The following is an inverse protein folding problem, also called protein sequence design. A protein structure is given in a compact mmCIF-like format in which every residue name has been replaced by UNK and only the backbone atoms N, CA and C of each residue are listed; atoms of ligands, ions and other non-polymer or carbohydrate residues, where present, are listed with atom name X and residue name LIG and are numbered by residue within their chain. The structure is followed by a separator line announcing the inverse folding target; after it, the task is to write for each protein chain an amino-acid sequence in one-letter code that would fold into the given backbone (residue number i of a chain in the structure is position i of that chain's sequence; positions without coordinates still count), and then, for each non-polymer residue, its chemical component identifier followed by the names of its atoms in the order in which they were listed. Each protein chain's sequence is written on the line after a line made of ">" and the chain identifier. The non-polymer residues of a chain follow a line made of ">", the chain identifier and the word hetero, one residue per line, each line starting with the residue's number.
data_IF_967324501966
#
_entry.id   IF_967324501966
#
_cell.length_a   1.000
_cell.length_b   1.000
_cell.length_c   1.000
_cell.angle_alpha   90.00
_cell.angle_beta   90.00
_cell.angle_gamma   90.00
#
_symmetry.space_group_name_H-M   'P 1'
#
loop_
_entity.id
_entity.type
_entity.pdbx_description
1 polymer ?
#
# COMPACT_ATOMS: atom_id res chain seq x y z
N UNK A 1 -3.27 -26.13 3.14
CA UNK A 1 -4.22 -26.44 3.06
C UNK A 1 -4.13 -26.94 1.54
N UNK A 2 -5.11 -28.37 1.24
CA UNK A 2 -5.05 -28.97 0.17
C UNK A 2 -5.98 -28.78 -0.97
N UNK A 3 -7.03 -27.61 -0.78
CA UNK A 3 -8.40 -27.43 -1.16
C UNK A 3 -8.05 -27.11 -2.95
N UNK A 4 -8.34 -27.95 -3.65
CA UNK A 4 -7.99 -28.28 -4.98
C UNK A 4 -8.56 -26.37 -6.17
N UNK A 5 -9.25 -25.91 -5.35
CA UNK A 5 -9.79 -24.61 -6.14
C UNK A 5 -10.10 -23.55 -4.97
N UNK A 6 -9.35 -23.77 -4.32
CA UNK A 6 -9.24 -22.50 -2.93
C UNK A 6 -8.93 -21.28 -3.88
N UNK A 7 -9.68 -20.13 -3.51
CA UNK A 7 -9.09 -19.35 -3.93
C UNK A 7 -8.92 -18.04 -3.41
N UNK A 8 -9.69 -17.78 -2.61
CA UNK A 8 -9.66 -16.51 -1.57
C UNK A 8 -9.78 -17.29 0.09
N UNK A 9 -8.91 -16.65 1.22
CA UNK A 9 -9.32 -16.36 2.60
C UNK A 9 -9.20 -15.44 3.14
N UNK A 10 -10.32 -15.13 3.93
CA UNK A 10 -10.48 -14.44 4.97
C UNK A 10 -10.36 -14.73 6.15
N UNK A 11 -9.13 -13.95 7.19
CA UNK A 11 -9.37 -14.20 8.60
C UNK A 11 -9.49 -12.56 9.14
N UNK A 12 -11.22 -12.55 9.51
CA UNK A 12 -11.22 -11.83 10.30
C UNK A 12 -11.60 -11.86 12.10
N UNK A 13 -10.66 -10.46 12.26
CA UNK A 13 -11.83 -10.02 14.08
C UNK A 13 -11.03 -11.49 14.81
N UNK A 14 -9.96 -11.62 14.69
CA UNK A 14 -9.57 -13.49 15.61
C UNK A 14 -8.55 -13.19 16.14
N UNK A 15 -8.50 -13.96 17.39
CA UNK A 15 -7.12 -13.91 18.34
C UNK A 15 -6.25 -14.59 17.60
N UNK A 16 -5.27 -14.43 16.45
CA UNK A 16 -4.21 -14.79 15.81
C UNK A 16 -3.13 -14.43 16.05
N UNK A 17 -1.84 -14.73 16.60
CA UNK A 17 -0.61 -13.92 16.63
C UNK A 17 -0.01 -14.86 16.02
N UNK A 18 -0.17 -15.30 15.36
CA UNK A 18 1.00 -16.26 14.31
C UNK A 18 0.40 -16.78 12.73
N UNK A 19 0.67 -16.29 11.78
CA UNK A 19 -0.26 -16.99 10.42
C UNK A 19 0.01 -18.92 10.70
N UNK A 20 -1.38 -19.04 10.46
CA UNK A 20 -1.85 -20.85 10.52
C UNK A 20 -0.76 -21.26 9.89
N UNK A 21 -0.51 -22.84 10.30
CA UNK A 21 0.29 -23.52 9.38
C UNK A 21 -0.55 -24.02 8.34
N UNK A 22 -1.93 -24.22 8.20
CA UNK A 22 -2.59 -24.01 6.69
C UNK A 22 -1.97 -23.34 5.48
N UNK A 23 -1.45 -21.87 5.87
CA UNK A 23 -1.37 -21.02 5.05
C UNK A 23 0.34 -20.97 4.88
N UNK A 24 0.95 -21.68 5.88
CA UNK A 24 2.37 -21.48 5.11
C UNK A 24 2.84 -23.15 4.72
N UNK A 25 1.60 -23.60 4.31
CA UNK A 25 2.10 -24.87 3.01
C UNK A 25 3.12 -24.81 1.81
N UNK A 26 3.99 -25.30 2.18
CA UNK A 26 5.18 -25.45 0.99
C UNK A 26 4.29 -25.80 -0.77
N UNK A 27 3.08 -26.43 -0.74
CA UNK A 27 2.12 -26.62 -1.71
C UNK A 27 0.88 -25.64 -1.31
N UNK A 28 0.94 -24.55 -2.00
CA UNK A 28 -0.25 -23.56 -1.56
C UNK A 28 -1.57 -24.19 -2.86
N UNK A 29 -2.93 -24.04 -3.03
CA UNK A 29 -3.36 -24.23 -3.87
C UNK A 29 -2.71 -23.25 -5.18
N UNK A 30 -3.54 -24.17 -6.42
CA UNK A 30 -2.94 -23.17 -7.59
C UNK A 30 -3.79 -22.02 -7.45
N UNK A 31 -4.80 -21.80 -7.08
CA UNK A 31 -6.14 -21.16 -7.27
C UNK A 31 -5.73 -20.15 -6.36
N UNK A 32 -5.14 -20.10 -5.50
CA UNK A 32 -4.91 -19.16 -4.39
C UNK A 32 -4.30 -17.46 -4.43
N UNK A 33 -5.26 -16.46 -4.53
CA UNK A 33 -4.87 -15.53 -5.16
C UNK A 33 -5.46 -14.46 -4.70
N UNK A 34 -5.98 -14.51 -3.29
CA UNK A 34 -6.40 -13.12 -2.49
C UNK A 34 -6.39 -14.06 -1.09
N UNK A 35 -5.84 -12.77 0.00
CA UNK A 35 -6.26 -13.25 1.08
C UNK A 35 -6.14 -12.16 2.17
N UNK A 36 -6.66 -12.10 3.25
CA UNK A 36 -7.17 -11.02 3.90
C UNK A 36 -7.20 -11.38 5.45
N UNK A 37 -6.17 -10.52 5.97
CA UNK A 37 -5.98 -10.35 7.30
C UNK A 37 -6.35 -9.48 8.37
N UNK A 38 -7.49 -9.54 9.23
CA UNK A 38 -7.64 -8.28 9.23
C UNK A 38 -8.45 -8.51 10.85
N UNK A 39 -8.17 -7.08 11.65
CA UNK A 39 -8.69 -7.18 12.73
C UNK A 39 -7.98 -8.31 13.64
N UNK A 40 -6.69 -8.53 13.74
CA UNK A 40 -6.27 -9.57 14.31
C UNK A 40 -5.10 -9.18 15.52
N UNK A 41 -4.63 -9.84 16.36
CA UNK A 41 -3.18 -9.74 17.00
C UNK A 41 -2.06 -10.18 16.25
N UNK A 42 -1.76 -10.39 15.19
CA UNK A 42 -1.08 -11.16 14.37
C UNK A 42 0.70 -10.25 14.64
N UNK A 43 1.65 -10.52 14.88
CA UNK A 43 2.63 -10.06 15.44
C UNK A 43 3.68 -9.71 14.66
N UNK A 44 3.68 -10.67 13.34
CA UNK A 44 4.90 -10.69 12.25
C UNK A 44 4.41 -11.73 10.80
N UNK A 45 4.52 -11.30 9.75
CA UNK A 45 4.65 -12.46 8.66
C UNK A 45 6.19 -12.89 8.68
N UNK A 46 6.26 -14.37 8.92
CA UNK A 46 7.05 -14.97 8.65
C UNK A 46 7.79 -14.95 7.52
N UNK A 47 9.02 -15.08 7.08
CA UNK A 47 9.68 -15.53 5.31
C UNK A 47 9.38 -16.88 5.06
N UNK A 48 8.65 -17.57 5.81
CA UNK A 48 8.38 -19.36 5.29
C UNK A 48 6.77 -18.54 4.22
N UNK A 49 6.48 -17.60 4.10
CA UNK A 49 5.17 -17.58 3.18
C UNK A 49 5.51 -16.92 1.85
N UNK A 50 7.18 -16.91 1.30
CA UNK A 50 7.76 -16.28 0.34
C UNK A 50 6.97 -17.25 -1.02
N UNK A 51 6.99 -18.51 -0.32
CA UNK A 51 6.41 -19.87 -1.06
C UNK A 51 5.12 -19.99 -1.30
N UNK A 52 4.54 -19.72 0.24
CA UNK A 52 3.23 -20.41 0.55
C UNK A 52 1.84 -19.41 -0.64
N UNK A 53 2.15 -18.27 -0.27
CA UNK A 53 1.86 -17.00 -1.29
C UNK A 53 2.77 -16.25 -2.45
N UNK A 54 3.34 -17.24 -3.10
CA UNK A 54 3.84 -16.79 -4.43
C UNK A 54 2.60 -16.97 -5.28
N UNK A 55 1.44 -16.94 -5.05
CA UNK A 55 0.31 -17.29 -6.16
C UNK A 55 -0.43 -15.86 -5.89
N UNK A 56 -0.46 -15.27 -4.58
CA UNK A 56 -1.01 -14.03 -4.23
C UNK A 56 -1.27 -12.90 -5.04
N UNK A 57 -2.20 -12.43 -5.31
CA UNK A 57 -1.72 -10.95 -6.04
C UNK A 57 -2.90 -10.15 -5.37
N UNK A 58 -3.69 -10.07 -4.61
CA UNK A 58 -4.21 -9.48 -3.40
C UNK A 58 -3.70 -9.57 -1.99
N UNK A 59 -2.99 -9.25 -1.14
CA UNK A 59 -2.81 -9.39 0.45
C UNK A 59 -3.75 -7.91 0.81
N UNK A 60 -4.91 -8.05 2.23
CA UNK A 60 -5.06 -7.30 2.68
C UNK A 60 -4.60 -7.74 4.47
N UNK A 61 -3.88 -7.63 5.04
CA UNK A 61 -2.88 -7.27 6.66
C UNK A 61 -3.92 -5.89 6.83
N UNK A 62 -4.74 -6.02 7.88
CA UNK A 62 -5.11 -4.54 8.13
C UNK A 62 -5.52 -4.89 10.18
N UNK A 63 -5.37 -3.33 10.66
CA UNK A 63 -5.74 -3.76 12.23
C UNK A 63 -5.08 -4.54 12.78
N UNK A 64 -3.65 -5.39 12.71
CA UNK A 64 -3.16 -5.88 13.28
C UNK A 64 -1.72 -4.95 13.77
N UNK A 65 -1.97 -4.34 14.71
CA UNK A 65 -1.01 -3.45 16.15
C UNK A 65 0.57 -4.08 16.15
N UNK A 66 0.51 -5.02 16.64
CA UNK A 66 1.81 -5.84 16.61
C UNK A 66 2.64 -5.96 15.67
N UNK A 67 2.25 -4.98 14.37
CA UNK A 67 3.28 -5.35 13.34
C UNK A 67 3.63 -3.56 13.03
N UNK A 68 4.78 -3.85 13.93
CA UNK A 68 5.42 -2.25 13.64
C UNK A 68 6.75 -2.13 12.59
N UNK A 69 7.39 -2.49 11.78
CA UNK A 69 8.04 -2.84 10.76
C UNK A 69 7.47 -3.37 9.33
N UNK A 70 7.27 -2.62 8.21
CA UNK A 70 7.32 -3.69 6.91
C UNK A 70 7.58 -4.83 6.80
N UNK A 71 6.89 -6.10 7.03
CA UNK A 71 7.48 -7.19 6.18
C UNK A 71 8.26 -7.19 5.04
N UNK A 72 9.24 -7.58 5.13
CA UNK A 72 10.30 -7.51 3.69
C UNK A 72 9.94 -8.35 2.77
N UNK A 73 9.40 -9.92 3.51
CA UNK A 73 9.05 -11.05 2.57
C UNK A 73 7.93 -10.74 1.60
N UNK A 74 7.20 -9.29 1.83
CA UNK A 74 6.11 -9.21 1.02
C UNK A 74 6.51 -8.18 -0.24
N UNK A 75 7.72 -7.63 -0.19
CA UNK A 75 8.16 -7.37 -1.31
C UNK A 75 8.93 -8.17 -2.35
N UNK A 76 8.98 -10.10 -2.02
CA UNK A 76 9.48 -10.93 -2.58
C UNK A 76 8.87 -11.36 -3.01
N UNK A 77 7.20 -11.70 -3.06
CA UNK A 77 6.39 -12.07 -3.67
C UNK A 77 6.13 -11.55 -5.12
N UNK A 78 6.24 -12.86 -6.49
CA UNK A 78 6.29 -12.71 -7.60
C UNK A 78 5.54 -11.68 -8.15
N UNK A 79 4.18 -12.31 -7.65
CA UNK A 79 2.49 -12.24 -8.49
C UNK A 79 1.54 -11.12 -7.57
N UNK A 80 2.58 -10.43 -6.82
CA UNK A 80 1.47 -9.69 -5.94
C UNK A 80 1.60 -8.16 -5.89
N UNK A 81 -0.08 -7.82 -6.81
CA UNK A 81 -0.54 -6.47 -7.12
C UNK A 81 -0.71 -5.34 -6.01
N UNK A 82 -1.38 -6.24 -5.27
CA UNK A 82 -2.17 -5.06 -4.56
C UNK A 82 -2.14 -5.48 -2.81
N UNK A 83 -1.46 -4.70 -2.46
CA UNK A 83 -1.15 -4.81 -0.76
C UNK A 83 -1.80 -3.46 0.00
N UNK A 84 -2.56 -3.98 1.07
CA UNK A 84 -3.14 -3.08 1.82
C UNK A 84 -2.60 -3.34 3.33
N UNK A 85 -1.16 -2.89 4.03
CA UNK A 85 -0.99 -2.47 5.80
C UNK A 85 -2.11 -1.90 6.61
N UNK A 86 -2.99 -1.45 6.18
CA UNK A 86 -3.72 -0.34 6.87
C UNK A 86 -3.68 -0.27 8.44
N UNK A 87 -3.28 0.31 9.47
CA UNK A 87 -3.66 0.59 10.83
C UNK A 87 -2.91 -0.59 11.78
N UNK A 88 -1.90 -0.90 10.91
CA UNK A 88 -1.09 -1.87 11.67
C UNK A 88 -0.02 -1.41 12.32
N UNK A 89 0.45 -0.16 12.91
CA UNK A 89 1.55 0.58 13.88
C UNK A 89 2.58 0.36 12.76
N UNK A 90 2.84 0.26 11.74
CA UNK A 90 4.26 0.31 11.08
C UNK A 90 4.94 1.72 11.47
N UNK A 91 6.25 1.53 11.67
CA UNK A 91 6.78 2.83 12.15
C UNK A 91 7.96 3.09 10.84
N UNK A 92 8.57 1.71 10.20
CA UNK A 92 9.61 1.64 9.38
C UNK A 92 9.31 1.00 8.10
N UNK A 93 9.89 1.32 7.30
CA UNK A 93 9.68 0.73 5.99
C UNK A 93 11.52 0.40 5.32
N UNK A 94 11.97 -0.55 5.95
CA UNK A 94 13.59 -1.08 4.89
C UNK A 94 13.45 -0.20 3.73
N UNK A 95 14.85 -0.07 3.16
CA UNK A 95 15.07 0.38 1.98
C UNK A 95 14.60 -0.75 1.16
N UNK A 96 15.29 -1.98 1.65
CA UNK A 96 15.38 -3.65 0.69
C UNK A 96 13.79 -3.90 0.67
N UNK A 97 13.15 -3.55 1.55
CA UNK A 97 11.49 -4.45 1.20
C UNK A 97 10.48 -4.05 -0.45
N UNK A 98 11.22 -3.14 -0.82
CA UNK A 98 10.09 -2.59 -1.98
C UNK A 98 11.32 -2.51 -2.88
N UNK A 99 12.29 -3.54 -3.21
CA UNK A 99 13.37 -3.61 -4.30
C UNK A 99 13.08 -4.20 -5.46
N UNK A 100 12.57 -5.40 -5.21
CA UNK A 100 12.11 -6.69 -6.04
C UNK A 100 11.03 -7.19 -6.64
N UNK A 101 9.77 -5.96 -6.65
CA UNK A 101 8.29 -6.46 -6.78
C UNK A 101 7.63 -5.62 -7.82
N UNK A 102 6.60 -5.96 -8.00
CA UNK A 102 5.25 -5.68 -9.21
C UNK A 102 4.54 -5.13 -8.62
N UNK A 103 4.72 -4.42 -7.19
CA UNK A 103 3.27 -3.61 -6.75
C UNK A 103 2.90 -3.02 -7.90
N UNK A 104 1.37 -2.52 -8.13
CA UNK A 104 0.79 -1.67 -8.59
C UNK A 104 0.23 -0.90 -7.55
N UNK A 105 -0.25 -1.51 -6.25
CA UNK A 105 -0.84 -0.26 -5.49
C UNK A 105 -0.26 -0.85 -3.87
N UNK A 106 0.35 0.02 -3.53
CA UNK A 106 0.73 0.22 -1.81
C UNK A 106 0.03 0.80 -1.14
N UNK A 107 -1.04 0.19 -0.13
CA UNK A 107 -1.46 1.02 1.21
C UNK A 107 -0.92 1.12 2.18
N UNK A 108 -0.54 2.42 2.71
CA UNK A 108 0.36 2.21 4.17
C UNK A 108 -0.55 3.05 5.08
N UNK A 109 -2.11 2.85 4.63
CA UNK A 109 -2.83 4.13 5.38
C UNK A 109 -2.79 3.99 7.26
N UNK A 110 -3.07 5.31 7.77
CA UNK A 110 -3.01 5.17 9.51
C UNK A 110 -1.87 4.07 10.04
N UNK A 111 -0.78 4.64 9.42
CA UNK A 111 0.46 4.11 10.11
C UNK A 111 1.46 5.29 10.43
N UNK A 112 2.07 4.93 11.44
CA UNK A 112 3.12 6.33 12.15
C UNK A 112 4.32 6.24 11.52
N UNK A 113 4.41 5.98 10.16
CA UNK A 113 5.74 6.12 8.93
C UNK A 113 5.80 7.42 9.40
N UNK A 114 7.48 7.94 9.44
CA UNK A 114 7.81 8.99 9.49
C UNK A 114 8.54 8.84 8.43
N UNK A 115 9.12 8.26 7.73
CA UNK A 115 9.93 8.63 6.45
C UNK A 115 9.88 7.18 5.59
N UNK A 116 9.77 7.41 4.17
CA UNK A 116 9.45 6.40 2.59
C UNK A 116 11.07 6.40 2.40
N UNK A 117 10.88 4.43 2.23
CA UNK A 117 11.98 4.74 1.46
C UNK A 117 12.94 4.70 0.32
N UNK A 118 13.32 5.16 -0.33
CA UNK A 118 13.69 5.81 -1.69
C UNK A 118 13.54 4.63 -2.44
N UNK A 119 13.71 3.14 -2.41
CA UNK A 119 13.61 2.31 -2.87
C UNK A 119 11.89 2.31 -3.57
N UNK A 120 11.01 3.38 -3.22
CA UNK A 120 9.46 3.40 -3.72
C UNK A 120 9.34 4.07 -5.41
N UNK A 121 10.75 5.03 -5.45
CA UNK A 121 10.84 5.64 -6.64
C UNK A 121 11.36 4.80 -7.25
N UNK A 122 11.77 3.41 -7.36
CA UNK A 122 12.53 2.42 -8.42
C UNK A 122 10.96 1.97 -8.93
N UNK A 123 9.62 1.24 -8.09
CA UNK A 123 8.73 0.64 -8.47
C UNK A 123 8.28 0.74 -9.71
N UNK A 124 8.64 0.48 -10.76
CA UNK A 124 8.58 0.88 -12.42
C UNK A 124 7.42 0.68 -12.41
N UNK A 125 6.11 -0.20 -12.07
CA UNK A 125 4.72 -0.62 -12.69
C UNK A 125 4.20 0.27 -10.99
N UNK A 126 4.32 0.62 -10.31
CA UNK A 126 3.59 1.38 -9.33
C UNK A 126 2.49 2.53 -9.81
N UNK A 127 1.36 2.87 -9.21
CA UNK A 127 0.39 3.65 -9.80
C UNK A 127 -0.02 4.39 -8.87
N UNK A 128 -0.69 3.25 -7.31
CA UNK A 128 -0.59 4.39 -6.20
C UNK A 128 0.23 4.07 -5.33
N UNK A 129 0.53 4.87 -4.34
CA UNK A 129 0.80 4.76 -2.67
C UNK A 129 0.27 5.43 -2.10
N UNK A 130 -0.75 5.14 -1.09
CA UNK A 130 -1.65 5.36 0.01
C UNK A 130 -0.83 5.74 0.86
N UNK A 131 -0.56 6.82 1.49
CA UNK A 131 0.06 7.36 2.78
C UNK A 131 -0.87 8.26 3.93
N UNK A 132 -2.38 8.07 3.52
CA UNK A 132 -3.11 8.83 4.51
C UNK A 132 -2.85 8.94 5.74
N UNK A 133 -3.24 9.88 6.60
CA UNK A 133 -3.13 10.23 8.16
C UNK A 133 -2.08 9.04 8.67
N UNK A 134 -0.78 9.57 7.80
CA UNK A 134 0.75 8.87 8.32
C UNK A 134 1.81 10.57 8.67
N UNK A 135 3.01 9.94 9.30
CA UNK A 135 3.23 11.31 10.28
C UNK A 135 4.53 11.62 8.99
N UNK A 136 4.49 11.11 7.44
CA UNK A 136 5.54 11.80 6.58
C UNK A 136 5.23 13.11 6.38
N UNK A 137 6.78 13.97 6.48
CA UNK A 137 6.99 15.12 6.43
C UNK A 137 7.93 15.97 5.47
N UNK A 138 8.67 15.13 4.52
CA UNK A 138 9.24 15.17 3.62
C UNK A 138 9.45 13.33 2.46
N UNK A 139 9.66 14.29 1.22
CA UNK A 139 9.91 13.35 0.31
C UNK A 139 11.41 12.58 0.12
N UNK A 140 11.74 11.41 0.25
CA UNK A 140 13.01 11.58 -0.47
C UNK A 140 13.87 11.86 -0.99
N UNK A 141 15.21 12.46 -0.91
CA UNK A 141 16.07 13.76 -1.80
C UNK A 141 15.70 12.97 -3.32
N UNK A 142 16.47 11.18 -3.01
CA UNK A 142 16.48 10.48 -4.27
C UNK A 142 15.31 10.66 -5.16
N UNK A 143 14.18 10.85 -4.89
CA UNK A 143 12.93 11.54 -5.45
C UNK A 143 13.36 12.48 -6.45
N UNK A 144 14.00 13.10 -6.07
CA UNK A 144 13.86 15.08 -6.36
C UNK A 144 15.43 14.54 -7.59
N UNK A 145 16.07 14.38 -7.08
CA UNK A 145 17.56 13.95 -8.64
C UNK A 145 17.28 13.33 -9.50
N UNK A 146 16.09 12.65 -9.64
CA UNK A 146 15.80 11.75 -11.09
C UNK A 146 15.32 12.51 -12.33
N UNK A 147 15.64 14.66 -12.79
CA UNK A 147 15.68 15.09 -13.97
C UNK A 147 16.95 14.75 -14.88
N UNK A 148 17.62 13.97 -14.33
CA UNK A 148 18.72 13.64 -15.53
C UNK A 148 18.97 12.73 -16.20
N UNK A 149 18.22 11.95 -16.43
CA UNK A 149 18.56 10.63 -17.62
C UNK A 149 17.09 10.89 -18.65
N UNK A 150 17.38 10.70 -20.27
CA UNK A 150 17.04 10.99 -21.14
C UNK A 150 15.48 10.30 -20.84
N UNK A 151 14.14 11.05 -21.04
CA UNK A 151 12.99 10.35 -20.83
C UNK A 151 12.16 11.01 -19.65
N UNK A 152 13.18 11.94 -18.94
CA UNK A 152 12.08 12.91 -18.41
C UNK A 152 11.41 13.61 -18.78
N UNK A 153 11.28 14.43 -20.27
CA UNK A 153 10.43 15.57 -20.73
C UNK A 153 10.30 14.33 -21.60
N UNK A 154 8.83 14.20 -20.82
CA UNK A 154 7.81 13.82 -21.63
C UNK A 154 7.05 12.00 -20.81
N UNK A 155 6.83 12.48 -19.77
CA UNK A 155 6.70 11.29 -18.77
C UNK A 155 4.84 11.73 -18.97
N UNK A 156 4.11 11.04 -19.80
CA UNK A 156 2.82 11.35 -20.03
C UNK A 156 2.14 11.19 -18.59
N UNK A 157 0.91 12.60 -18.44
CA UNK A 157 0.39 12.62 -16.66
C UNK A 157 0.10 11.28 -15.99
N UNK A 158 -0.10 10.51 -16.70
CA UNK A 158 -0.96 9.12 -16.75
C UNK A 158 -0.25 8.14 -16.07
N UNK A 159 1.66 8.03 -16.21
CA UNK A 159 2.53 7.60 -15.88
C UNK A 159 3.09 8.21 -14.45
N UNK A 160 2.69 9.05 -13.68
CA UNK A 160 3.26 9.42 -11.93
C UNK A 160 2.27 8.50 -11.34
N UNK A 161 3.65 7.91 -10.52
CA UNK A 161 2.90 7.52 -9.40
C UNK A 161 2.02 8.26 -8.28
N UNK A 162 0.80 8.11 -7.96
CA UNK A 162 0.33 8.63 -7.14
C UNK A 162 0.41 8.57 -5.45
N UNK A 163 0.44 9.54 -5.06
CA UNK A 163 0.84 9.29 -3.57
C UNK A 163 -0.16 10.11 -3.09
N UNK A 164 -1.13 9.52 -2.22
CA UNK A 164 -2.00 9.55 -1.49
C UNK A 164 -1.75 10.20 -0.04
N UNK A 165 -1.63 11.43 0.40
CA UNK A 165 -0.81 11.61 1.63
C UNK A 165 -1.43 12.83 2.09
N UNK A 166 -2.68 12.52 2.18
CA UNK A 166 -3.87 13.21 2.97
C UNK A 166 -3.64 13.11 4.58
N UNK A 167 -3.70 14.18 5.42
CA UNK A 167 -3.62 14.26 6.70
C UNK A 167 -2.46 14.05 7.23
N UNK A 168 -1.12 13.70 6.02
CA UNK A 168 0.03 14.09 6.90
C UNK A 168 0.83 15.60 7.41
N UNK A 169 1.89 15.23 8.01
CA UNK A 169 2.54 16.11 8.09
C UNK A 169 2.99 17.34 6.96
N UNK A 170 3.77 16.38 5.78
CA UNK A 170 3.91 16.66 4.21
C UNK A 170 2.76 17.79 3.85
N UNK A 171 1.38 17.03 3.95
CA UNK A 171 0.39 17.71 3.11
C UNK A 171 -0.11 19.02 3.92
N UNK A 172 -0.03 18.84 5.11
CA UNK A 172 0.01 20.23 6.43
C UNK A 172 0.72 21.30 5.87
N UNK A 173 1.93 21.03 5.21
CA UNK A 173 3.09 22.20 5.21
C UNK A 173 3.03 22.68 3.75
N UNK A 174 2.32 21.68 3.07
CA UNK A 174 2.14 22.27 1.40
C UNK A 174 1.05 22.84 1.30
N UNK A 175 -0.40 22.51 1.93
CA UNK A 175 -1.26 23.43 1.94
C UNK A 175 -1.37 24.41 2.56
N UNK A 176 -0.92 26.01 2.05
CA UNK A 176 -0.32 27.56 2.20
C UNK A 176 -1.67 27.49 2.88
N UNK A 177 -1.65 28.02 4.52
CA UNK A 177 -2.24 28.92 5.35
C UNK A 177 -2.31 30.05 4.60
N UNK A 178 -3.57 30.22 4.26
CA UNK A 178 -3.92 31.09 3.63
C UNK A 178 -5.09 31.94 4.73
N UNK A 179 -4.46 32.88 5.11
CA UNK A 179 -5.71 34.11 6.40
C UNK A 179 -5.23 34.89 5.54
N UNK A 180 -6.35 36.00 4.75
CA UNK A 180 -6.31 37.24 4.84
C UNK A 180 -7.55 37.53 4.51
N UNK A 181 -7.76 38.66 5.28
CA UNK A 181 -8.79 39.68 5.94
C UNK A 181 -9.99 38.59 6.79
N UNK A 182 -9.65 37.55 7.58
CA UNK A 182 -10.57 36.80 8.31
C UNK A 182 -11.14 35.86 7.57
N UNK A 183 -11.35 35.53 6.01
CA UNK A 183 -12.20 34.79 5.25
C UNK A 183 -10.99 33.90 4.61
N UNK A 184 -10.98 32.57 4.47
CA UNK A 184 -9.88 31.66 4.03
C UNK A 184 -10.60 31.57 2.44
N UNK A 185 -9.70 32.40 1.44
CA UNK A 185 -9.96 32.37 0.07
C UNK A 185 -8.41 31.92 -0.64
N UNK A 186 -7.90 30.81 -0.44
CA UNK A 186 -7.10 30.41 -2.11
C UNK A 186 -7.00 28.59 -1.91
N UNK A 187 -7.72 28.49 -3.08
CA UNK A 187 -7.47 26.65 -3.30
C UNK A 187 -6.05 26.11 -3.17
N UNK A 188 -5.87 25.78 -2.33
CA UNK A 188 -4.19 24.54 -2.25
C UNK A 188 -4.49 23.96 -3.56
N UNK A 189 -3.62 23.87 -4.61
CA UNK A 189 -3.43 22.57 -5.29
C UNK A 189 -4.10 21.59 -4.65
N UNK A 190 -4.71 20.84 -4.97
CA UNK A 190 -5.15 19.65 -4.36
C UNK A 190 -4.04 18.33 -4.54
N UNK A 191 -3.69 18.64 -5.59
CA UNK A 191 -2.11 17.67 -6.22
C UNK A 191 -1.07 18.36 -6.37
N UNK A 192 -0.35 17.98 -6.53
CA UNK A 192 1.39 18.56 -7.03
C UNK A 192 2.17 17.30 -7.70
N UNK A 193 3.10 17.60 -8.76
CA UNK A 193 4.12 17.42 -8.95
C UNK A 193 5.72 16.87 -8.77
N UNK A 194 5.91 16.38 -8.26
CA UNK A 194 7.43 15.98 -7.87
C UNK A 194 8.19 14.71 -8.30
N UNK A 195 9.01 14.59 -8.66
CA UNK A 195 9.97 13.92 -9.43
C UNK A 195 8.92 12.77 -10.34
N UNK A 196 8.97 11.41 -10.36
CA UNK A 196 7.93 10.41 -10.77
C UNK A 196 6.77 10.33 -10.04
N UNK A 197 6.34 11.70 -8.76
CA UNK A 197 5.20 11.15 -8.33
C UNK A 197 3.80 12.61 -8.47
N UNK A 198 2.69 12.31 -8.44
CA UNK A 198 1.58 12.62 -8.05
C UNK A 198 1.65 13.04 -6.57
N UNK A 199 1.66 14.16 -6.16
CA UNK A 199 1.78 14.06 -4.56
C UNK A 199 0.01 14.61 -4.48
N UNK A 200 -0.99 14.03 -3.69
CA UNK A 200 -2.67 14.37 -3.70
C UNK A 200 -2.69 14.51 -2.37
N UNK A 201 -3.00 16.19 -1.90
CA UNK A 201 -2.97 16.10 -0.49
C UNK A 201 -4.69 16.53 -0.19
N UNK A 202 -5.83 16.37 -0.84
CA UNK A 202 -7.16 16.44 -0.82
C UNK A 202 -7.79 15.26 -0.55
N UNK A 203 -8.66 14.77 0.19
CA UNK A 203 -9.61 13.77 0.36
C UNK A 203 -9.96 13.18 -1.03
N UNK A 204 -9.32 13.53 -1.71
CA UNK A 204 -10.47 12.33 -3.00
C UNK A 204 -10.37 11.02 -2.79
N UNK A 205 -11.60 10.28 -3.49
CA UNK A 205 -11.60 9.13 -3.56
C UNK A 205 -10.06 8.70 -3.59
N UNK A 206 -9.91 7.37 -2.91
CA UNK A 206 -9.03 6.12 -3.11
C UNK A 206 -9.23 5.86 -4.51
N UNK A 207 -8.07 6.04 -5.60
CA UNK A 207 -8.11 5.07 -6.77
C UNK A 207 -7.96 3.98 -6.10
N UNK A 208 -9.03 3.24 -6.25
CA UNK A 208 -9.41 1.93 -5.83
C UNK A 208 -9.25 1.54 -4.48
N UNK A 209 -10.21 2.01 -3.52
CA UNK A 209 -10.97 0.64 -2.53
C UNK A 209 -11.19 -0.03 -3.62
N UNK A 210 -10.57 -1.24 -3.92
CA UNK A 210 -11.27 -2.30 -4.73
C UNK A 210 -12.67 -2.57 -2.91
N UNK A 211 -13.53 -2.17 -3.53
CA UNK A 211 -14.75 -2.55 -2.65
C UNK A 211 -14.45 -4.22 -2.33
N UNK A 212 -13.93 -4.53 -1.33
CA UNK A 212 -14.46 -5.99 -0.99
C UNK A 212 -15.96 -6.63 -1.01
N UNK A 213 -16.70 -5.15 -0.60
CA UNK A 213 -18.22 -5.05 -0.80
C UNK A 213 -18.50 -5.57 -2.42
N UNK A 214 -17.70 -5.15 -3.47
CA UNK A 214 -18.00 -4.93 -5.01
C UNK A 214 -17.85 -7.02 -5.26
N UNK A 215 -16.19 -6.92 -4.59
CA UNK A 215 -16.10 -8.44 -5.02
C UNK A 215 -17.27 -10.02 -4.51
N UNK A 216 -17.84 -9.31 -3.50
CA UNK A 216 -18.92 -9.61 -2.58
C UNK A 216 -19.88 -9.61 -3.20
N UNK A 217 -20.61 -8.51 -3.47
CA UNK A 217 -21.64 -8.05 -4.29
C UNK A 217 -21.55 -8.96 -5.68
N UNK A 218 -20.67 -9.51 -6.26
CA UNK A 218 -20.10 -9.60 -7.71
C UNK A 218 -20.45 -10.86 -7.96
N UNK A 219 -19.83 -12.16 -6.45
CA UNK A 219 -20.13 -13.31 -6.05
C UNK A 219 -21.71 -13.69 -5.73
N UNK A 220 -22.19 -12.87 -4.97
CA UNK A 220 -23.56 -13.05 -4.04
C UNK A 220 -24.35 -12.52 -6.13
N UNK A 221 -23.87 -12.17 -6.78
CA UNK A 221 -24.95 -11.83 -8.16
C UNK A 221 -24.95 -12.88 -9.22
N UNK A 222 -23.89 -13.91 -8.90
CA UNK A 222 -23.26 -14.77 -9.97
C UNK A 222 -23.84 -16.12 -9.13
N UNK A 223 -24.22 -16.25 -8.14
CA UNK A 223 -24.64 -17.43 -6.90
C UNK A 223 -26.31 -18.16 -8.09
N UNK A 224 -27.07 -17.02 -8.71
CA UNK A 224 -27.94 -17.25 -9.10
C UNK A 224 -28.10 -17.74 -10.50
#
# INVERSE_FOLDING_TARGET
>A
MTHPVLQLVYITDTNMTSVPEGLLSATPPVAFYDLEISGTNLSAIPDTVEVAWAQLRYLFVERAPQISTFPEVIGRLPNLGVVSLASDSITSIPDSALTDNTFFQLMLTNNPINVLPASVGRLSIMRTLGCLSTNISELPAAWLEQNSTPGAEGLREDSRIVLQAFETPLCRDWLPLAIQNGQAIVRAADAADVGWFRVRCSRGSPPYHYPLDQELQLRERNRE
#
